data_IF_434542770090
#
_entry.id   IF_434542770090
#
_cell.length_a   1.000
_cell.length_b   1.000
_cell.length_c   1.000
_cell.angle_alpha   90.00
_cell.angle_beta   90.00
_cell.angle_gamma   90.00
#
_symmetry.space_group_name_H-M   'P 1'
#
loop_
_entity.id
_entity.type
_entity.pdbx_description
1 polymer ?
#
# COMPACT_ATOMS: atom_id res chain seq x y z
N UNK A 1 5.41 9.96 6.89
CA UNK A 1 3.90 9.90 7.21
C UNK A 1 3.71 9.14 5.63
N UNK A 2 2.79 8.22 6.04
CA UNK A 2 2.10 6.86 4.92
C UNK A 2 1.24 6.45 5.15
N UNK A 3 -0.20 6.76 4.28
CA UNK A 3 -1.51 5.81 4.42
C UNK A 3 -1.49 4.95 3.81
N UNK A 4 -1.43 3.28 4.16
CA UNK A 4 -1.61 2.13 3.68
C UNK A 4 -3.17 1.93 3.15
N UNK A 5 -3.22 1.17 1.91
CA UNK A 5 -4.65 0.60 1.73
C UNK A 5 -3.93 -1.08 1.86
N UNK A 6 -5.13 -1.81 1.66
CA UNK A 6 -5.04 -3.30 2.17
C UNK A 6 -4.23 -3.98 1.35
N UNK A 7 -4.33 -3.86 0.06
CA UNK A 7 -3.62 -4.28 -1.05
C UNK A 7 -1.84 -4.39 -0.64
N UNK A 8 -1.38 -3.08 -0.59
CA UNK A 8 0.18 -3.03 -0.21
C UNK A 8 0.85 -3.26 0.86
N UNK A 9 -0.23 -3.69 2.06
CA UNK A 9 0.23 -3.98 2.96
C UNK A 9 0.24 -5.90 2.89
N UNK A 10 -0.47 -6.28 2.37
CA UNK A 10 -0.64 -7.51 2.06
C UNK A 10 0.84 -7.69 1.20
N UNK A 11 1.08 -6.93 0.26
CA UNK A 11 2.27 -7.67 -0.70
C UNK A 11 3.82 -7.17 -0.15
N UNK A 12 3.81 -6.05 0.98
CA UNK A 12 4.95 -6.41 1.55
C UNK A 12 4.80 -7.18 2.75
N UNK A 13 3.89 -7.91 3.03
CA UNK A 13 4.36 -9.01 4.13
C UNK A 13 4.55 -9.97 3.18
N UNK A 14 3.78 -10.02 2.05
CA UNK A 14 4.01 -11.40 1.27
C UNK A 14 5.90 -11.65 0.83
N UNK A 15 6.43 -10.23 0.44
CA UNK A 15 7.50 -10.60 0.13
C UNK A 15 8.61 -10.45 1.57
N UNK A 16 8.53 -10.36 2.83
CA UNK A 16 8.99 -10.22 3.87
C UNK A 16 9.31 -9.03 3.71
N UNK A 17 9.05 -7.84 3.74
CA UNK A 17 9.66 -6.39 3.97
C UNK A 17 8.56 -4.98 4.78
N UNK A 18 7.61 -5.98 5.20
CA UNK A 18 6.75 -4.92 5.80
C UNK A 18 7.25 -4.35 6.71
N UNK A 19 7.96 -4.99 7.43
CA UNK A 19 8.45 -4.71 9.29
C UNK A 19 9.95 -3.43 8.34
N UNK A 20 9.98 -3.62 7.76
CA UNK A 20 11.71 -2.71 6.80
C UNK A 20 10.39 -1.69 6.44
N UNK A 21 10.03 -1.52 5.87
CA UNK A 21 8.85 -0.40 5.43
C UNK A 21 8.47 0.31 6.59
N UNK A 22 7.93 0.00 8.06
CA UNK A 22 7.73 0.56 8.45
C UNK A 22 8.34 1.09 9.85
N UNK A 23 9.92 0.24 9.89
CA UNK A 23 10.78 0.81 10.72
C UNK A 23 11.04 2.01 9.68
N UNK A 24 10.83 2.37 8.81
CA UNK A 24 11.39 3.98 7.92
C UNK A 24 10.53 4.52 7.98
N UNK A 25 9.09 4.86 8.04
CA UNK A 25 7.78 5.29 7.70
C UNK A 25 7.23 4.89 8.58
N UNK A 26 6.17 5.93 9.37
CA UNK A 26 5.45 6.16 10.10
C UNK A 26 3.78 5.57 9.03
N UNK A 27 3.61 4.54 9.65
CA UNK A 27 1.91 4.38 8.78
C UNK A 27 0.98 4.37 9.40
N UNK A 28 0.20 4.63 9.07
CA UNK A 28 -1.33 4.79 9.45
C UNK A 28 -2.53 4.49 8.45
N UNK A 29 -3.45 3.45 8.98
CA UNK A 29 -4.47 2.58 8.16
C UNK A 29 -5.86 3.33 8.91
N UNK A 30 -6.82 3.93 8.24
CA UNK A 30 -8.79 3.91 8.40
C UNK A 30 -9.00 2.67 9.03
N UNK A 31 -10.12 2.73 10.27
CA UNK A 31 -10.71 1.37 10.39
C UNK A 31 -10.93 0.75 9.68
N UNK A 32 -11.96 1.01 8.45
CA UNK A 32 -12.07 -0.08 7.60
C UNK A 32 -10.96 -0.59 7.09
N UNK A 33 -9.54 -0.25 6.88
CA UNK A 33 -8.55 -0.94 6.29
C UNK A 33 -8.06 -2.17 7.11
N UNK A 34 -8.40 -1.34 8.40
CA UNK A 34 -8.12 -2.96 9.38
C UNK A 34 -9.09 -3.84 9.62
N UNK A 35 -10.64 -3.29 9.77
CA UNK A 35 -11.54 -4.40 9.45
C UNK A 35 -11.25 -5.53 8.11
N UNK A 36 -10.87 -5.19 7.02
CA UNK A 36 -10.69 -5.99 5.77
C UNK A 36 -9.12 -6.95 6.24
N UNK A 37 -8.38 -6.60 6.85
CA UNK A 37 -7.34 -7.09 6.85
C UNK A 37 -7.80 -8.03 8.17
N UNK A 38 -8.42 -8.10 9.14
CA UNK A 38 -8.50 -8.84 10.20
C UNK A 38 -9.42 -9.72 9.37
N UNK A 39 -10.69 -9.40 9.09
CA UNK A 39 -11.43 -10.18 8.21
C UNK A 39 -10.99 -11.54 7.48
N UNK A 40 -9.95 -10.85 6.42
CA UNK A 40 -8.93 -12.03 5.66
C UNK A 40 -8.55 -13.08 6.59
N UNK A 41 -7.73 -12.78 7.79
CA UNK A 41 -7.32 -14.25 8.82
C UNK A 41 -6.55 -14.81 8.06
N UNK A 42 -5.71 -14.49 7.00
CA UNK A 42 -4.57 -15.07 6.24
C UNK A 42 -3.20 -15.41 7.11
N UNK A 43 -2.13 -15.44 7.00
CA UNK A 43 -0.73 -16.08 7.50
C UNK A 43 -0.15 -14.26 7.23
N UNK A 44 -0.35 -13.47 6.43
CA UNK A 44 0.04 -12.36 6.05
C UNK A 44 -0.90 -11.28 6.82
N UNK A 45 -1.94 -11.40 6.96
CA UNK A 45 -2.81 -10.59 8.05
C UNK A 45 -2.28 -10.75 9.34
N UNK A 46 -1.91 -11.74 9.77
CA UNK A 46 -1.53 -11.82 11.53
C UNK A 46 -0.07 -11.00 11.30
N UNK A 47 0.63 -11.07 10.55
CA UNK A 47 2.11 -9.71 10.44
C UNK A 47 1.22 -8.21 10.44
N UNK A 48 0.43 -8.21 9.68
CA UNK A 48 -0.03 -7.13 10.05
C UNK A 48 -0.45 -6.84 10.72
N UNK A 49 -1.47 -7.52 11.96
CA UNK A 49 -2.04 -7.10 13.28
C UNK A 49 -0.75 -6.86 14.13
N UNK A 50 -0.10 -7.80 13.57
CA UNK A 50 0.82 -7.77 14.80
C UNK A 50 1.74 -6.23 14.71
N UNK A 51 2.10 -5.80 13.23
CA UNK A 51 2.34 -4.09 13.25
C UNK A 51 1.86 -3.21 14.04
N UNK A 52 0.13 -3.63 13.85
CA UNK A 52 -0.65 -2.80 14.75
C UNK A 52 -0.54 -2.71 16.28
N UNK A 53 -0.32 -4.04 16.98
CA UNK A 53 -0.05 -4.09 18.04
C UNK A 53 1.41 -3.88 18.54
N UNK A 54 2.05 -3.55 17.93
CA UNK A 54 3.20 -3.09 17.95
C UNK A 54 3.43 -1.73 18.30
N UNK A 55 2.58 -0.66 17.63
CA UNK A 55 2.37 0.75 17.47
C UNK A 55 3.39 1.06 16.29
N UNK A 56 3.31 0.53 15.21
CA UNK A 56 4.16 0.51 13.94
C UNK A 56 3.09 0.88 12.78
N UNK A 57 2.16 0.61 13.36
CA UNK A 57 0.87 0.56 11.88
C UNK A 57 -0.42 1.43 12.76
N UNK A 58 -0.46 2.93 13.31
CA UNK A 58 -1.84 3.14 13.92
C UNK A 58 -2.49 3.66 12.87
N UNK A 59 -4.38 3.32 13.86
CA UNK A 59 -4.91 3.34 13.22
C UNK A 59 -6.24 4.16 13.54
N UNK A 60 -6.39 4.92 12.32
CA UNK A 60 -7.04 6.54 11.79
C UNK A 60 -8.86 6.28 11.99
N UNK A 61 -9.49 7.05 12.43
CA UNK A 61 -10.85 7.08 12.15
C UNK A 61 -10.95 7.17 10.86
N UNK A 62 -12.20 6.92 10.28
CA UNK A 62 -12.96 6.62 9.15
C UNK A 62 -12.89 7.83 8.61
N UNK A 63 -12.73 8.61 7.43
CA UNK A 63 -13.34 9.84 7.07
C UNK A 63 -14.78 9.81 7.60
N UNK A 64 -15.70 10.92 7.36
CA UNK A 64 -17.15 11.13 7.28
C UNK A 64 -17.79 9.91 5.97
N UNK A 65 -18.81 9.83 6.37
CA UNK A 65 -19.44 9.17 5.50
C UNK A 65 -20.17 9.97 4.10
N UNK A 66 -20.19 11.26 4.27
CA UNK A 66 -20.57 12.14 3.28
C UNK A 66 -19.09 11.99 2.30
N UNK A 67 -18.24 12.42 2.93
CA UNK A 67 -16.88 12.91 1.77
C UNK A 67 -16.44 11.28 1.62
N UNK A 68 -16.95 10.10 2.12
CA UNK A 68 -16.73 8.78 1.16
C UNK A 68 -17.71 8.46 0.34
N UNK A 69 -19.46 9.11 0.38
CA UNK A 69 -20.29 8.90 -0.92
C UNK A 69 -19.54 9.45 -2.14
N UNK A 70 -19.29 10.98 -1.75
CA UNK A 70 -19.26 11.76 -3.02
C UNK A 70 -17.72 10.94 -4.00
N UNK A 71 -17.01 10.16 -3.52
CA UNK A 71 -15.80 9.61 -4.11
C UNK A 71 -16.68 8.06 -5.19
N UNK A 72 -17.33 7.54 -3.74
CA UNK A 72 -17.89 6.47 -4.45
C UNK A 72 -19.28 6.23 -5.27
N UNK A 73 -19.66 7.58 -5.09
CA UNK A 73 -20.60 7.84 -6.25
C UNK A 73 -19.68 7.60 -7.62
N UNK A 74 -18.53 8.63 -7.74
CA UNK A 74 -18.22 8.50 -9.58
C UNK A 74 -17.39 7.21 -9.68
N UNK A 75 -16.65 6.95 -8.35
CA UNK A 75 -15.08 5.71 -8.62
C UNK A 75 -15.33 4.47 -8.06
N UNK A 76 -15.70 2.91 -9.21
CA UNK A 76 -15.76 1.99 -8.06
C UNK A 76 -14.88 1.80 -7.03
N UNK A 77 -14.10 2.54 -6.87
CA UNK A 77 -13.33 1.67 -5.66
C UNK A 77 -14.11 1.26 -4.49
N UNK A 78 -12.72 0.23 -3.92
CA UNK A 78 -13.59 -0.51 -2.72
C UNK A 78 -13.63 0.79 -1.52
N UNK A 79 -14.40 0.28 -0.35
CA UNK A 79 -14.51 1.46 0.67
C UNK A 79 -13.23 1.95 1.38
N UNK A 80 -12.44 1.15 1.68
CA UNK A 80 -11.13 0.88 2.12
C UNK A 80 -10.22 1.76 1.69
N UNK A 81 -10.08 1.42 0.30
CA UNK A 81 -9.19 2.73 -0.77
C UNK A 81 -10.21 3.50 -0.95
N UNK A 82 -11.54 4.03 -0.55
CA UNK A 82 -11.32 5.68 -0.81
C UNK A 82 -11.17 5.99 1.05
N UNK A 83 -11.39 5.62 2.20
CA UNK A 83 -10.93 6.21 3.42
C UNK A 83 -9.39 6.41 3.32
N UNK A 84 -8.36 5.46 2.78
CA UNK A 84 -7.16 5.94 2.84
C UNK A 84 -7.07 7.15 1.75
N UNK A 85 -7.43 7.04 0.77
CA UNK A 85 -7.28 8.38 -0.37
C UNK A 85 -7.65 9.68 0.65
N UNK A 86 -9.01 9.64 1.21
CA UNK A 86 -9.36 11.06 1.82
C UNK A 86 -7.92 11.11 2.62
N UNK A 87 -8.51 10.16 3.40
CA UNK A 87 -6.93 10.73 4.78
C UNK A 87 -5.47 11.26 4.13
N UNK A 88 -5.40 10.59 2.85
CA UNK A 88 -4.08 11.02 2.30
C UNK A 88 -4.14 12.24 1.63
N UNK A 89 -5.47 12.84 1.24
CA UNK A 89 -5.65 14.18 0.73
C UNK A 89 -5.40 15.04 1.72
N UNK A 90 -6.54 14.75 2.80
CA UNK A 90 -6.50 15.75 3.69
C UNK A 90 -5.41 16.31 4.34
N UNK A 91 -4.56 14.99 5.22
CA UNK A 91 -3.20 14.97 5.61
C UNK A 91 -1.79 15.56 4.60
N UNK A 92 -2.27 15.87 3.18
CA UNK A 92 -1.31 16.01 2.22
C UNK A 92 0.25 15.16 2.31
N UNK A 93 -0.22 13.62 2.47
CA UNK A 93 0.83 12.71 2.85
C UNK A 93 0.14 11.45 1.39
N UNK A 94 1.35 10.74 1.35
CA UNK A 94 1.42 9.51 0.38
C UNK A 94 0.40 8.49 0.53
N UNK A 95 -0.05 7.96 -0.49
CA UNK A 95 -1.09 7.00 -0.40
C UNK A 95 -0.10 5.71 -0.85
N UNK A 96 -0.16 4.67 0.12
CA UNK A 96 0.45 3.13 -0.09
C UNK A 96 -0.86 2.83 -0.48
N UNK A 97 -0.96 2.47 -2.49
CA UNK A 97 -1.68 1.27 -3.06
C UNK A 97 -1.09 0.76 -4.32
N UNK A 98 -1.43 -0.12 -4.61
CA UNK A 98 -1.19 -1.26 -5.64
C UNK A 98 -2.19 -1.19 -6.47
N UNK A 99 -3.57 -1.03 -6.74
CA UNK A 99 -4.46 -1.32 -6.99
C UNK A 99 -4.38 0.17 -8.30
N UNK A 100 -4.69 -0.27 -9.63
CA UNK A 100 -4.98 0.37 -10.53
C UNK A 100 -5.56 1.71 -10.69
N UNK A 101 -7.27 0.95 -10.44
CA UNK A 101 -8.08 2.26 -10.78
C UNK A 101 -7.97 3.49 -9.41
N UNK A 102 -7.57 2.89 -8.05
CA UNK A 102 -7.00 3.70 -6.72
C UNK A 102 -6.22 4.76 -7.45
N UNK A 103 -4.78 4.28 -8.39
CA UNK A 103 -3.60 5.13 -8.84
C UNK A 103 -4.27 6.67 -9.90
N UNK A 104 -5.20 5.61 -11.15
CA UNK A 104 -5.83 6.71 -11.67
C UNK A 104 -6.71 7.90 -10.85
N UNK A 105 -7.20 7.52 -9.98
CA UNK A 105 -7.86 8.37 -8.71
C UNK A 105 -7.35 9.27 -8.23
N UNK A 106 -6.03 8.94 -7.99
CA UNK A 106 -4.88 9.47 -7.25
C UNK A 106 -4.46 10.47 -7.99
N UNK A 107 -4.02 10.47 -9.20
CA UNK A 107 -3.65 11.05 -10.15
C UNK A 107 -4.90 12.32 -10.97
N UNK A 108 -5.75 12.12 -10.26
CA UNK A 108 -7.12 13.41 -10.90
C UNK A 108 -6.80 13.91 -9.24
N UNK A 109 -6.83 13.42 -8.24
CA UNK A 109 -7.09 14.46 -7.28
C UNK A 109 -5.78 15.28 -6.88
N UNK A 110 -4.56 14.62 -7.38
CA UNK A 110 -3.28 14.98 -7.23
C UNK A 110 -2.70 14.77 -5.76
N UNK A 111 -2.78 13.79 -5.74
CA UNK A 111 -2.38 12.91 -4.71
C UNK A 111 -1.40 11.93 -4.73
N UNK A 112 -0.03 11.71 -3.70
CA UNK A 112 1.19 11.20 -4.19
C UNK A 112 0.81 9.94 -3.44
N UNK A 113 1.34 9.13 -4.25
CA UNK A 113 1.01 7.46 -4.52
C UNK A 113 3.04 6.86 -4.64
N UNK A 114 2.66 5.06 -3.27
CA UNK A 114 3.36 4.76 -3.82
C UNK A 114 3.08 3.02 -3.74
N UNK A 115 4.08 2.31 -4.96
CA UNK A 115 3.48 1.11 -4.71
C UNK A 115 4.00 0.09 -4.19
N UNK A 116 4.08 -0.98 -4.30
CA UNK A 116 4.81 -2.29 -3.27
C UNK A 116 6.04 -2.05 -3.84
N UNK A 117 6.49 -1.93 -5.28
CA UNK A 117 7.66 -2.10 -5.72
C UNK A 117 8.31 -0.93 -5.57
N UNK A 118 8.04 0.58 -5.79
CA UNK A 118 8.43 1.29 -4.93
C UNK A 118 9.48 0.89 -3.60
N UNK A 119 8.58 0.89 -2.56
CA UNK A 119 9.49 0.16 -1.04
C UNK A 119 10.16 -0.68 -1.55
N UNK A 120 9.83 -1.39 -2.20
CA UNK A 120 11.21 -2.49 -2.62
C UNK A 120 12.39 -2.16 -2.88
N UNK A 121 12.21 -1.17 -3.90
CA UNK A 121 13.60 -0.49 -4.65
C UNK A 121 13.97 0.39 -3.48
N UNK A 122 13.16 1.27 -3.10
CA UNK A 122 13.74 1.97 -1.89
C UNK A 122 14.56 1.51 -0.53
N UNK A 123 14.27 0.21 -0.57
CA UNK A 123 14.93 -0.63 0.75
C UNK A 123 16.33 -0.70 1.06
N UNK A 124 17.23 -0.49 -0.73
CA UNK A 124 18.42 -0.56 -0.74
C UNK A 124 18.97 -2.09 -0.28
N UNK A 125 18.11 -3.31 -0.65
CA UNK A 125 18.56 -4.35 -0.08
C UNK A 125 19.92 -5.06 -1.50
N UNK A 126 20.71 -6.00 -1.28
CA UNK A 126 21.10 -5.81 -2.27
C UNK A 126 20.41 -6.55 -3.74
N UNK A 127 21.15 -6.47 -4.83
CA UNK A 127 21.19 -6.53 -6.17
C UNK A 127 20.10 -8.04 -6.18
N UNK A 128 20.53 -8.98 -6.37
CA UNK A 128 20.67 -10.47 -5.95
C UNK A 128 18.72 -10.40 -5.38
N UNK A 129 18.93 -10.16 -3.88
CA UNK A 129 17.61 -10.01 -3.09
C UNK A 129 16.13 -9.48 -3.65
N UNK A 130 16.60 -8.20 -4.20
CA UNK A 130 15.74 -7.38 -4.98
C UNK A 130 14.80 -8.22 -5.86
N UNK A 131 15.89 -8.45 -6.77
CA UNK A 131 15.41 -9.15 -7.92
C UNK A 131 14.60 -10.23 -7.38
N UNK A 132 14.72 -11.27 -6.47
CA UNK A 132 14.09 -12.37 -6.25
C UNK A 132 12.96 -12.20 -5.62
N UNK A 133 12.89 -11.21 -4.50
CA UNK A 133 10.85 -10.41 -4.40
C UNK A 133 10.72 -9.46 -5.14
N UNK A 134 11.04 -8.93 -6.24
CA UNK A 134 10.12 -8.31 -7.48
C UNK A 134 9.37 -9.61 -7.99
N UNK A 135 10.26 -10.97 -7.90
CA UNK A 135 9.68 -12.12 -8.57
C UNK A 135 8.46 -12.29 -8.13
N UNK A 136 8.69 -11.91 -6.74
CA UNK A 136 7.56 -12.46 -5.97
C UNK A 136 6.16 -11.70 -6.54
N UNK A 137 6.31 -10.30 -6.27
CA UNK A 137 5.21 -9.10 -6.58
C UNK A 137 4.86 -9.49 -7.92
N UNK A 138 5.67 -9.81 -8.95
CA UNK A 138 5.12 -10.54 -10.42
C UNK A 138 4.03 -11.63 -10.09
N UNK A 139 4.27 -12.83 -9.20
CA UNK A 139 3.39 -13.52 -8.42
C UNK A 139 2.27 -13.40 -8.15
N UNK A 140 1.89 -12.41 -6.76
CA UNK A 140 1.02 -11.79 -6.21
C UNK A 140 0.26 -10.65 -6.44
N UNK A 141 1.20 -9.63 -7.25
CA UNK A 141 0.67 -8.51 -7.73
C UNK A 141 0.11 -8.35 -8.86
N UNK A 142 -0.69 -7.61 -9.37
CA UNK A 142 -1.35 -7.15 -11.08
C UNK A 142 -0.61 -6.47 -11.60
N UNK A 143 1.12 -6.44 -11.58
CA UNK A 143 1.84 -5.64 -12.71
C UNK A 143 1.45 -5.92 -13.94
N UNK A 144 1.47 -4.58 -15.00
CA UNK A 144 1.63 -5.28 -16.31
C UNK A 144 3.43 -5.66 -16.71
N UNK A 145 3.29 -5.98 -17.57
CA UNK A 145 5.01 -6.34 -18.17
C UNK A 145 5.99 -5.61 -18.23
N UNK A 146 5.61 -4.45 -18.76
CA UNK A 146 6.26 -3.20 -18.64
C UNK A 146 6.75 -2.37 -17.48
N UNK A 147 5.72 -2.35 -15.99
CA UNK A 147 6.39 -1.74 -15.28
C UNK A 147 6.74 -2.50 -14.68
N UNK A 148 6.96 -4.22 -14.67
CA UNK A 148 8.11 -5.10 -14.37
C UNK A 148 9.19 -5.09 -14.43
N UNK A 149 9.61 -5.00 -16.27
CA UNK A 149 10.77 -4.52 -17.29
C UNK A 149 11.37 -3.12 -16.75
N UNK A 150 10.56 -2.08 -16.26
CA UNK A 150 10.97 -1.03 -15.79
C UNK A 150 12.08 -1.02 -14.42
N UNK A 151 11.02 -2.40 -13.62
CA UNK A 151 11.44 -2.06 -12.40
C UNK A 151 12.63 -2.95 -12.23
N UNK A 152 12.56 -4.13 -13.07
CA UNK A 152 14.03 -4.88 -13.25
C UNK A 152 15.47 -3.97 -13.41
N UNK A 153 14.95 -3.17 -14.59
CA UNK A 153 16.27 -2.21 -15.43
C UNK A 153 16.62 -0.62 -14.43
N UNK A 154 15.83 -0.69 -13.36
CA UNK A 154 16.16 -0.09 -11.92
C UNK A 154 16.63 -0.61 -11.07
N UNK A 155 16.35 -1.58 -10.77
CA UNK A 155 17.67 -2.39 -9.88
C UNK A 155 18.52 -2.79 -10.36
N UNK A 156 18.63 -2.98 -12.09
CA UNK A 156 19.59 -3.20 -12.58
C UNK A 156 20.79 -2.41 -12.34
N UNK A 157 20.19 -0.86 -12.51
CA UNK A 157 21.47 -0.18 -12.50
C UNK A 157 21.61 0.78 -11.12
N UNK A 158 20.98 0.28 -10.18
CA UNK A 158 21.26 0.81 -8.74
C UNK A 158 22.14 -0.44 -7.78
#
# INVERSE_FOLDING_TARGET
MIVFDTSTLILLAKIDILQLVLNQYSGIIPEIVKGEVIYKNEMDTELIIQQIKDGNLAVEKNPSKDKMKHILKDFPLGRGEVAALIIAKEKDIVLATDDGLAIKVCKIFGVKFATAIHFLIGEGLDKSLTMAKLKLLKKYGRYSADIIKDAEERIRKG
#
